data_IF_593036616669
#
_entry.id   IF_593036616669
#
_cell.length_a   1.000
_cell.length_b   1.000
_cell.length_c   1.000
_cell.angle_alpha   90.00
_cell.angle_beta   90.00
_cell.angle_gamma   90.00
#
_symmetry.space_group_name_H-M   'P 1'
#
loop_
_entity.id
_entity.type
_entity.pdbx_description
1 polymer ?
#
# COMPACT_ATOMS: atom_id res chain seq x y z
N UNK A 1 -0.82 -55.35 13.12
CA UNK A 1 0.53 -55.53 12.33
C UNK A 1 0.11 -55.17 10.83
N UNK A 2 0.49 -53.37 10.60
CA UNK A 2 0.25 -53.06 10.12
C UNK A 2 1.55 -51.54 9.74
N UNK A 3 2.97 -51.88 9.03
CA UNK A 3 3.65 -50.68 9.37
C UNK A 3 2.90 -49.90 7.91
N UNK A 4 3.35 -48.53 9.19
CA UNK A 4 3.16 -47.18 8.34
C UNK A 4 4.47 -46.67 8.01
N UNK A 5 4.80 -46.66 6.98
CA UNK A 5 6.06 -46.03 6.20
C UNK A 5 5.51 -44.56 6.23
N UNK A 6 6.46 -44.45 7.48
CA UNK A 6 7.21 -42.64 7.61
C UNK A 6 8.30 -42.65 6.57
N UNK A 7 7.88 -41.92 5.48
CA UNK A 7 8.92 -41.77 4.34
C UNK A 7 9.66 -41.02 5.43
N UNK A 8 10.85 -40.50 5.77
CA UNK A 8 11.65 -39.76 6.53
C UNK A 8 11.57 -37.86 5.76
N UNK A 9 10.77 -37.48 6.80
CA UNK A 9 11.35 -35.61 6.08
C UNK A 9 12.48 -35.27 6.03
N UNK A 10 13.25 -35.43 5.10
CA UNK A 10 15.03 -35.17 4.81
C UNK A 10 14.06 -33.54 4.70
N UNK A 11 14.76 -33.30 6.10
CA UNK A 11 15.03 -31.64 6.44
C UNK A 11 15.87 -30.94 5.17
N UNK A 12 15.24 -30.74 4.08
CA UNK A 12 15.51 -29.59 3.51
C UNK A 12 16.03 -28.03 4.09
N UNK A 13 17.25 -28.09 4.39
CA UNK A 13 18.00 -26.55 4.96
C UNK A 13 17.10 -25.66 4.33
N UNK A 14 16.52 -25.20 5.23
CA UNK A 14 15.53 -23.60 5.08
C UNK A 14 16.43 -22.41 4.64
N UNK A 15 16.44 -22.38 3.00
CA UNK A 15 17.28 -21.67 2.41
C UNK A 15 16.81 -20.26 3.07
N UNK A 16 17.53 -19.40 3.78
CA UNK A 16 17.03 -18.18 4.68
C UNK A 16 16.59 -17.33 3.20
N UNK A 17 17.17 -17.07 1.87
CA UNK A 17 16.14 -16.67 0.76
C UNK A 17 15.69 -16.93 0.11
N UNK A 18 14.21 -16.38 -0.49
CA UNK A 18 13.54 -16.95 -1.59
C UNK A 18 14.32 -16.66 -3.04
N UNK A 19 13.67 -18.15 -3.79
CA UNK A 19 13.95 -18.11 -4.73
C UNK A 19 13.77 -17.42 -6.01
N UNK A 20 12.41 -16.67 -5.51
CA UNK A 20 11.85 -16.27 -6.61
C UNK A 20 11.60 -14.76 -5.59
N UNK A 21 11.14 -13.14 -5.89
CA UNK A 21 10.72 -12.38 -5.38
C UNK A 21 9.63 -11.76 -6.30
N UNK A 22 8.57 -11.09 -5.68
CA UNK A 22 7.50 -10.48 -7.18
C UNK A 22 6.67 -9.43 -6.13
N UNK A 23 6.97 -8.36 -7.04
CA UNK A 23 6.68 -7.06 -6.69
C UNK A 23 5.56 -6.92 -7.30
N UNK A 24 4.75 -6.27 -6.20
CA UNK A 24 2.95 -5.88 -7.21
C UNK A 24 2.69 -4.89 -6.94
N UNK A 25 3.08 -4.09 -5.88
CA UNK A 25 3.23 -2.72 -5.96
C UNK A 25 3.81 -1.60 -7.15
N UNK A 26 3.10 -1.34 -7.72
CA UNK A 26 3.31 -0.25 -9.06
C UNK A 26 3.38 -1.67 -9.95
N UNK A 27 4.65 -1.46 -11.30
CA UNK A 27 4.87 -2.15 -12.40
C UNK A 27 4.63 -3.80 -11.53
N UNK A 28 4.28 -4.55 -11.86
CA UNK A 28 4.75 -6.31 -12.10
C UNK A 28 5.73 -6.42 -12.37
N UNK A 29 6.56 -6.79 -11.56
CA UNK A 29 8.03 -7.16 -11.48
C UNK A 29 8.40 -8.45 -10.57
N UNK A 30 9.36 -9.64 -11.33
CA UNK A 30 8.97 -10.45 -10.69
C UNK A 30 11.09 -10.80 -10.88
N UNK A 31 11.50 -11.21 -10.13
CA UNK A 31 13.26 -11.23 -9.68
C UNK A 31 13.16 -12.71 -9.23
N UNK A 32 14.23 -13.26 -9.83
CA UNK A 32 14.91 -14.80 -9.59
C UNK A 32 16.19 -14.71 -8.94
N UNK A 33 16.53 -15.52 -8.09
CA UNK A 33 17.72 -15.73 -6.98
C UNK A 33 18.71 -16.07 -8.26
N UNK A 34 19.91 -15.35 -8.39
CA UNK A 34 20.99 -15.83 -9.10
C UNK A 34 22.05 -17.40 -8.47
N UNK A 35 22.16 -18.07 -9.68
CA UNK A 35 23.01 -19.13 -8.72
C UNK A 35 24.47 -19.14 -8.00
N UNK A 36 24.56 -17.88 -7.86
CA UNK A 36 26.11 -17.73 -7.18
C UNK A 36 25.81 -17.93 -5.50
N UNK A 37 27.21 -17.98 -4.82
CA UNK A 37 27.54 -18.25 -3.28
C UNK A 37 27.53 -16.96 -2.92
N UNK A 38 27.36 -15.98 -3.17
CA UNK A 38 26.98 -14.85 -2.18
C UNK A 38 25.65 -14.99 -1.43
N UNK A 39 26.29 -14.11 -0.82
CA UNK A 39 25.26 -13.73 0.84
C UNK A 39 25.71 -12.16 1.18
N UNK A 40 24.10 -11.49 1.24
CA UNK A 40 22.83 -11.95 0.61
C UNK A 40 23.02 -12.36 -0.84
N UNK A 41 22.24 -13.04 -1.26
CA UNK A 41 22.08 -13.27 -2.91
C UNK A 41 21.88 -12.68 -4.21
N UNK A 42 22.25 -12.37 -4.94
CA UNK A 42 21.83 -11.25 -6.05
C UNK A 42 20.66 -11.96 -6.70
N UNK A 43 19.72 -11.25 -6.97
CA UNK A 43 18.29 -10.92 -7.60
C UNK A 43 18.53 -10.76 -8.93
N UNK A 44 18.01 -11.09 -9.85
CA UNK A 44 18.06 -11.07 -11.31
C UNK A 44 16.95 -10.82 -11.68
N UNK A 45 16.11 -9.07 -13.08
CA UNK A 45 15.15 -9.17 -13.22
C UNK A 45 14.40 -10.18 -14.65
N UNK A 46 13.47 -11.01 -13.95
CA UNK A 46 12.81 -11.74 -15.24
C UNK A 46 12.37 -10.93 -16.56
N UNK A 47 12.93 -10.82 -18.05
CA UNK A 47 12.42 -10.03 -18.80
C UNK A 47 10.96 -9.74 -19.51
N UNK A 48 10.27 -8.53 -19.14
CA UNK A 48 8.67 -9.07 -18.99
C UNK A 48 8.46 -9.18 -20.79
N UNK A 49 9.06 -9.05 -21.80
CA UNK A 49 8.76 -9.58 -23.00
C UNK A 49 8.75 -11.29 -22.89
N UNK A 50 9.52 -11.74 -22.50
CA UNK A 50 9.25 -13.09 -22.08
C UNK A 50 7.99 -13.35 -21.14
N UNK A 51 7.56 -12.51 -20.38
CA UNK A 51 6.37 -12.64 -19.44
C UNK A 51 4.93 -12.52 -20.33
N UNK A 52 4.83 -11.53 -21.06
CA UNK A 52 3.88 -11.00 -21.75
C UNK A 52 3.50 -11.72 -22.87
N UNK A 53 4.22 -12.67 -23.80
CA UNK A 53 3.79 -13.82 -24.61
C UNK A 53 3.23 -14.77 -23.71
N UNK A 54 3.07 -14.57 -22.52
CA UNK A 54 1.90 -15.98 -21.61
C UNK A 54 0.78 -15.56 -20.74
N UNK A 55 0.41 -14.23 -21.36
CA UNK A 55 -0.68 -13.81 -20.93
C UNK A 55 -1.95 -14.62 -19.86
N UNK A 56 -2.67 -15.74 -20.46
CA UNK A 56 -3.08 -16.66 -19.01
C UNK A 56 -2.29 -16.95 -18.11
N UNK A 57 -1.21 -17.78 -18.36
CA UNK A 57 -0.29 -18.13 -17.48
C UNK A 57 -0.08 -16.89 -16.35
N UNK A 58 -0.02 -15.44 -16.83
CA UNK A 58 0.06 -14.40 -15.47
C UNK A 58 -0.84 -13.91 -14.89
N UNK A 59 -2.01 -14.29 -15.67
CA UNK A 59 -3.56 -13.86 -14.94
C UNK A 59 -3.69 -15.07 -13.72
N UNK A 60 -3.15 -16.07 -14.61
CA UNK A 60 -3.43 -17.37 -13.25
C UNK A 60 -2.71 -17.02 -12.05
N UNK A 61 -1.71 -16.44 -12.51
CA UNK A 61 -0.92 -16.13 -11.34
C UNK A 61 -0.85 -15.09 -10.45
N UNK A 62 -1.49 -14.11 -11.37
CA UNK A 62 -1.97 -12.86 -10.62
C UNK A 62 -3.13 -13.23 -9.47
N UNK A 63 -4.26 -14.60 -9.89
CA UNK A 63 -5.24 -14.76 -9.64
C UNK A 63 -5.03 -15.14 -8.40
N UNK A 64 -3.84 -16.61 -8.21
CA UNK A 64 -3.13 -17.15 -7.08
C UNK A 64 -2.60 -16.38 -6.40
N UNK A 65 -2.31 -15.25 -6.43
CA UNK A 65 -1.49 -14.62 -5.81
C UNK A 65 -2.91 -13.43 -4.64
N UNK A 66 -4.00 -13.10 -5.37
CA UNK A 66 -4.82 -12.57 -4.77
C UNK A 66 -5.73 -13.84 -3.73
N UNK A 67 -5.25 -15.19 -4.10
CA UNK A 67 -6.43 -16.23 -3.16
C UNK A 67 -5.76 -16.15 -1.35
N UNK A 68 -6.84 -16.50 -0.71
CA UNK A 68 -6.29 -16.95 0.61
C UNK A 68 -5.24 -18.01 0.46
N UNK A 69 -4.23 -18.19 1.20
CA UNK A 69 -3.01 -19.02 1.59
C UNK A 69 -2.83 -19.17 -0.26
N UNK A 70 -2.82 -18.53 -0.88
CA UNK A 70 -2.07 -18.53 -2.00
C UNK A 70 -2.63 -19.88 -3.10
N UNK A 71 -4.20 -20.39 -2.74
CA UNK A 71 -4.32 -21.41 -2.89
C UNK A 71 -5.72 -21.56 -3.47
N UNK A 72 -6.83 -22.12 -4.68
CA UNK A 72 -7.55 -22.29 -5.76
C UNK A 72 -8.11 -23.70 -6.37
N UNK A 73 -9.09 -24.35 -6.11
CA UNK A 73 -9.74 -25.25 -6.60
C UNK A 73 -10.11 -24.85 -8.07
N UNK A 74 -9.61 -25.72 -9.27
CA UNK A 74 -9.72 -25.68 -10.68
C UNK A 74 -11.23 -24.84 -11.24
N UNK A 75 -12.19 -25.56 -10.67
CA UNK A 75 -13.63 -24.75 -11.19
C UNK A 75 -13.77 -23.57 -10.57
N UNK A 76 -13.04 -23.06 -9.27
CA UNK A 76 -12.97 -21.85 -9.32
C UNK A 76 -12.26 -20.56 -9.39
N UNK A 77 -11.01 -21.47 -10.05
CA UNK A 77 -9.99 -20.55 -11.58
C UNK A 77 -11.21 -20.13 -12.40
N UNK A 78 -11.24 -21.27 -13.36
CA UNK A 78 -12.15 -21.68 -14.30
C UNK A 78 -13.15 -20.65 -13.86
N UNK A 79 -14.01 -20.58 -13.29
CA UNK A 79 -14.87 -19.07 -12.72
C UNK A 79 -14.57 -18.10 -13.19
N UNK A 80 -13.40 -17.69 -12.27
CA UNK A 80 -13.04 -16.11 -11.97
C UNK A 80 -12.48 -15.92 -13.36
N UNK A 81 -11.37 -16.76 -13.77
CA UNK A 81 -10.72 -16.33 -15.10
C UNK A 81 -12.15 -16.43 -16.39
N UNK A 82 -12.35 -17.19 -16.78
CA UNK A 82 -13.46 -17.25 -17.76
C UNK A 82 -15.22 -17.28 -17.27
N UNK A 83 -16.12 -16.21 -17.06
CA UNK A 83 -16.79 -15.88 -16.29
C UNK A 83 -17.97 -16.69 -17.13
N UNK A 84 -18.82 -17.19 -16.92
CA UNK A 84 -19.61 -18.05 -17.27
C UNK A 84 -19.61 -19.17 -18.51
N UNK A 85 -18.48 -19.61 -18.95
CA UNK A 85 -18.09 -20.69 -19.84
C UNK A 85 -17.61 -22.02 -19.05
N UNK A 86 -17.24 -21.68 -17.44
CA UNK A 86 -16.58 -23.18 -16.36
C UNK A 86 -17.23 -24.58 -16.77
N UNK A 87 -17.26 -25.28 -17.51
CA UNK A 87 -17.44 -26.39 -17.78
C UNK A 87 -17.38 -27.06 -19.36
N UNK A 88 -16.49 -26.28 -19.93
CA UNK A 88 -16.02 -26.61 -21.18
C UNK A 88 -14.35 -27.44 -20.92
N UNK A 89 -14.20 -28.37 -21.82
CA UNK A 89 -13.03 -28.96 -21.77
C UNK A 89 -11.84 -28.93 -22.32
N UNK A 90 -12.21 -27.33 -23.56
CA UNK A 90 -11.38 -26.34 -23.65
C UNK A 90 -11.06 -25.18 -22.20
N UNK A 91 -11.31 -25.00 -21.97
CA UNK A 91 -10.84 -24.16 -20.43
C UNK A 91 -9.84 -24.85 -19.50
N UNK A 92 -10.46 -26.60 -19.08
CA UNK A 92 -9.66 -26.94 -18.34
C UNK A 92 -8.07 -27.53 -18.97
N UNK A 93 -8.14 -27.87 -20.01
CA UNK A 93 -7.21 -27.78 -21.13
C UNK A 93 -6.39 -26.83 -20.90
N UNK A 94 -6.73 -25.18 -21.09
CA UNK A 94 -6.06 -23.71 -21.17
C UNK A 94 -5.41 -23.84 -19.73
N UNK A 95 -6.05 -24.13 -18.45
CA UNK A 95 -5.49 -24.20 -16.98
C UNK A 95 -4.41 -24.46 -16.99
N UNK A 96 -4.74 -25.99 -17.34
CA UNK A 96 -3.31 -27.20 -17.47
C UNK A 96 -2.17 -26.70 -18.26
N UNK A 97 -2.24 -26.08 -19.23
CA UNK A 97 -1.66 -25.22 -20.55
C UNK A 97 -0.87 -24.03 -19.48
N UNK A 98 -1.65 -23.14 -18.69
CA UNK A 98 -0.96 -22.10 -18.21
C UNK A 98 -0.14 -22.16 -16.93
N UNK A 99 -0.75 -23.85 -15.98
CA UNK A 99 0.01 -23.78 -14.69
C UNK A 99 0.90 -24.71 -15.62
N UNK A 100 1.19 -25.46 -16.21
CA UNK A 100 2.54 -26.00 -17.08
C UNK A 100 3.69 -25.09 -17.94
N UNK A 101 2.72 -23.77 -18.46
CA UNK A 101 3.74 -22.42 -18.71
C UNK A 101 4.46 -21.79 -17.39
N UNK A 102 3.68 -21.35 -15.84
CA UNK A 102 3.84 -21.53 -15.10
C UNK A 102 5.26 -21.92 -14.12
N UNK A 103 5.20 -22.98 -14.33
CA UNK A 103 6.02 -24.41 -13.76
C UNK A 103 7.27 -23.91 -14.62
N UNK A 104 7.00 -24.32 -15.83
CA UNK A 104 8.49 -24.12 -16.67
C UNK A 104 9.29 -23.15 -16.81
N UNK A 105 8.71 -21.79 -16.81
CA UNK A 105 9.14 -20.61 -17.32
C UNK A 105 9.37 -19.33 -16.46
N UNK A 106 8.42 -19.47 -15.06
CA UNK A 106 8.02 -18.73 -14.15
C UNK A 106 8.31 -19.01 -12.90
N UNK A 107 7.56 -20.05 -12.55
CA UNK A 107 8.03 -20.57 -11.31
C UNK A 107 8.79 -21.93 -11.03
N UNK A 108 9.46 -22.08 -12.05
CA UNK A 108 10.91 -23.10 -11.82
C UNK A 108 12.16 -22.87 -10.83
N UNK A 109 11.95 -23.53 -9.87
CA UNK A 109 13.58 -23.19 -9.03
C UNK A 109 14.53 -23.95 -9.49
N UNK A 110 15.84 -23.75 -8.78
CA UNK A 110 17.03 -24.54 -9.44
C UNK A 110 16.75 -25.40 -9.08
N UNK A 111 16.37 -26.01 -7.94
CA UNK A 111 16.50 -27.72 -7.50
C UNK A 111 15.77 -28.34 -7.33
N UNK A 112 14.74 -28.36 -8.49
CA UNK A 112 13.67 -29.54 -9.45
C UNK A 112 11.85 -29.14 -9.05
N UNK A 113 11.91 -28.29 -7.59
CA UNK A 113 10.82 -28.17 -7.44
C UNK A 113 10.19 -27.31 -7.57
N UNK A 114 9.47 -26.85 -8.88
CA UNK A 114 8.42 -26.00 -8.81
C UNK A 114 7.54 -25.11 -7.77
N UNK A 115 7.63 -23.67 -7.89
CA UNK A 115 7.07 -23.03 -6.60
C UNK A 115 5.58 -23.22 -6.89
N UNK A 116 5.01 -23.87 -7.40
CA UNK A 116 3.73 -24.21 -8.02
C UNK A 116 3.16 -25.75 -8.16
N UNK A 117 2.45 -26.24 -6.70
CA UNK A 117 2.07 -27.82 -6.60
C UNK A 117 1.04 -27.59 -6.79
N UNK A 118 0.23 -28.88 -7.33
CA UNK A 118 -0.97 -29.30 -7.67
C UNK A 118 -1.11 -30.56 -6.30
N UNK A 119 -2.21 -30.65 -5.82
CA UNK A 119 -2.69 -31.14 -4.65
C UNK A 119 -4.28 -32.24 -5.46
N UNK A 120 -4.79 -33.46 -5.22
CA UNK A 120 -5.92 -33.66 -5.74
C UNK A 120 -6.48 -33.79 -3.75
N UNK A 121 -7.37 -32.87 -3.61
CA UNK A 121 -8.71 -32.99 -2.40
C UNK A 121 -9.70 -32.49 -2.55
N UNK A 122 -11.11 -33.77 -1.87
CA UNK A 122 -12.35 -33.98 -2.47
C UNK A 122 -12.05 -34.06 -3.51
N UNK A 123 -11.15 -34.98 -4.35
CA UNK A 123 -11.77 -35.20 -5.88
C UNK A 123 -11.73 -34.00 -6.67
N UNK A 124 -11.16 -32.99 -6.19
CA UNK A 124 -10.87 -31.61 -7.08
C UNK A 124 -9.02 -31.49 -7.47
N UNK A 125 -8.75 -30.53 -8.59
CA UNK A 125 -7.58 -30.33 -8.57
C UNK A 125 -7.08 -28.99 -7.78
N UNK A 126 -6.53 -29.27 -6.89
CA UNK A 126 -5.95 -27.47 -6.20
C UNK A 126 -4.84 -27.30 -6.70
N UNK A 127 -4.42 -25.76 -6.69
CA UNK A 127 -3.39 -25.14 -7.19
C UNK A 127 -3.07 -24.82 -5.97
N UNK A 128 -1.71 -24.05 -5.60
CA UNK A 128 -1.30 -23.71 -4.52
C UNK A 128 0.08 -23.23 -4.80
N UNK A 129 -0.23 -21.98 -4.58
CA UNK A 129 1.71 -21.19 -4.61
C UNK A 129 2.74 -21.63 -3.03
N UNK A 130 3.91 -21.85 -3.63
CA UNK A 130 4.67 -21.58 -2.17
C UNK A 130 4.75 -20.70 -1.36
N UNK A 131 4.84 -21.03 0.09
CA UNK A 131 4.91 -19.60 1.11
C UNK A 131 6.04 -18.74 0.61
N UNK A 132 6.54 -18.01 1.36
CA UNK A 132 6.63 -16.55 1.62
C UNK A 132 8.16 -16.73 1.54
N UNK A 133 8.67 -17.76 2.16
CA UNK A 133 10.37 -18.35 2.28
C UNK A 133 10.54 -18.41 1.21
N UNK A 134 9.98 -19.34 0.14
CA UNK A 134 10.11 -19.84 -0.87
C UNK A 134 9.90 -18.65 -2.39
N UNK A 135 8.66 -18.33 -2.19
CA UNK A 135 8.01 -17.19 -2.85
C UNK A 135 7.61 -16.08 -2.30
N UNK A 136 8.95 -15.07 -2.51
CA UNK A 136 8.58 -13.82 -1.94
C UNK A 136 7.58 -12.98 -2.57
N UNK A 137 6.43 -12.35 -2.00
CA UNK A 137 6.07 -11.29 -2.42
C UNK A 137 5.70 -9.79 -1.70
N UNK A 138 6.02 -9.18 -2.05
CA UNK A 138 5.89 -7.68 -1.37
C UNK A 138 4.27 -7.60 -1.15
N UNK A 139 3.45 -7.73 -1.60
CA UNK A 139 1.93 -7.61 -0.66
C UNK A 139 2.03 -8.39 0.59
N UNK A 140 2.82 -9.75 0.89
CA UNK A 140 2.32 -9.87 1.55
C UNK A 140 3.39 -9.97 3.18
N UNK A 141 3.87 -9.74 2.53
CA UNK A 141 5.94 -8.95 3.42
C UNK A 141 5.43 -7.92 3.88
N UNK A 142 4.21 -6.96 3.36
CA UNK A 142 3.92 -5.72 3.65
C UNK A 142 2.49 -6.07 4.82
N UNK A 143 1.63 -7.22 4.43
CA UNK A 143 0.80 -7.38 5.76
C UNK A 143 1.53 -8.23 6.89
N UNK A 144 2.73 -9.23 6.87
CA UNK A 144 3.13 -9.68 7.96
C UNK A 144 3.92 -8.86 8.93
N UNK A 145 4.81 -7.69 8.29
CA UNK A 145 5.45 -6.11 8.85
C UNK A 145 4.43 -5.91 9.70
N UNK A 146 3.24 -5.20 9.24
CA UNK A 146 2.17 -4.75 9.44
C UNK A 146 1.41 -5.89 11.26
N UNK A 147 1.20 -6.38 10.67
CA UNK A 147 0.69 -7.95 12.16
C UNK A 147 2.11 -7.82 12.97
N UNK A 148 3.30 -7.85 12.68
CA UNK A 148 4.54 -8.08 13.37
C UNK A 148 4.40 -6.66 14.31
N UNK A 149 4.70 -5.34 13.96
CA UNK A 149 4.77 -4.23 14.37
C UNK A 149 3.78 -4.28 15.58
N UNK A 150 2.43 -4.70 15.48
CA UNK A 150 1.11 -4.63 16.60
C UNK A 150 1.38 -5.92 17.26
N UNK A 151 2.65 -7.24 17.40
CA UNK A 151 3.39 -8.02 17.90
C UNK A 151 4.04 -7.08 19.20
N UNK A 152 4.71 -6.77 18.46
CA UNK A 152 6.03 -5.98 18.71
C UNK A 152 5.47 -4.85 19.76
N UNK A 153 4.75 -4.07 19.56
CA UNK A 153 4.07 -3.26 20.48
C UNK A 153 3.09 -3.49 21.51
N UNK A 154 2.77 -4.93 21.33
CA UNK A 154 2.07 -5.86 22.55
C UNK A 154 3.22 -6.39 23.46
N UNK A 155 4.49 -6.54 23.09
CA UNK A 155 5.07 -7.04 24.08
C UNK A 155 6.36 -5.74 24.34
N UNK A 156 5.82 -4.84 24.55
CA UNK A 156 6.74 -3.83 24.20
C UNK A 156 7.94 -3.20 24.03
N UNK A 157 8.07 -3.88 22.83
CA UNK A 157 9.01 -3.79 21.90
C UNK A 157 8.84 -2.18 21.28
N UNK A 158 10.16 -1.70 20.28
CA UNK A 158 10.14 -0.91 19.11
C UNK A 158 9.30 -1.39 17.87
N UNK A 159 8.44 -0.95 17.58
CA UNK A 159 7.74 -1.66 16.33
C UNK A 159 8.24 -0.44 15.29
N UNK A 160 8.11 0.62 15.04
CA UNK A 160 9.26 1.44 14.19
C UNK A 160 9.86 0.94 13.06
N UNK A 161 10.60 -0.28 13.24
CA UNK A 161 11.53 -0.91 12.37
C UNK A 161 10.32 -1.52 10.96
N UNK A 162 9.38 -2.59 12.18
CA UNK A 162 8.67 -3.06 10.95
C UNK A 162 7.60 -2.45 10.08
N UNK A 163 7.24 -1.08 10.84
CA UNK A 163 6.03 -0.35 10.35
C UNK A 163 7.06 0.38 9.02
N UNK A 164 8.31 1.03 9.23
CA UNK A 164 8.79 1.28 8.55
C UNK A 164 9.52 0.69 6.99
N UNK A 165 9.41 -0.30 7.46
CA UNK A 165 9.75 -1.63 6.29
C UNK A 165 8.70 -1.71 5.52
N UNK A 166 7.61 -2.00 6.29
CA UNK A 166 5.95 -2.04 5.26
C UNK A 166 5.62 -1.08 4.80
N UNK A 167 5.86 0.11 4.87
CA UNK A 167 6.07 1.44 4.64
C UNK A 167 6.47 1.34 3.20
N UNK A 168 7.53 1.10 3.20
CA UNK A 168 8.88 1.27 2.22
C UNK A 168 8.34 0.20 1.24
N UNK A 169 7.46 -0.58 1.40
CA UNK A 169 7.35 -1.65 0.47
C UNK A 169 5.96 -1.19 -0.45
N UNK A 170 4.98 -0.16 -0.18
CA UNK A 170 4.03 0.34 -0.59
C UNK A 170 4.21 1.22 -1.71
N UNK A 171 4.91 1.06 -2.57
CA UNK A 171 5.39 2.06 -3.68
C UNK A 171 4.32 1.96 -4.99
N UNK A 172 3.14 2.63 -4.97
CA UNK A 172 2.18 2.51 -5.96
C UNK A 172 1.20 1.67 -5.67
N UNK A 173 0.30 1.41 -6.89
CA UNK A 173 -0.77 0.51 -6.76
C UNK A 173 -0.63 -0.72 -6.33
N UNK A 174 -1.37 -1.78 -5.70
CA UNK A 174 -0.91 -3.03 -6.08
C UNK A 174 -1.68 -3.28 -7.47
N UNK A 175 -1.53 -4.67 -8.20
CA UNK A 175 -1.41 -4.73 -9.62
C UNK A 175 -2.27 -3.77 -10.55
N UNK A 176 -1.25 -2.61 -10.76
CA UNK A 176 -1.58 -1.21 -11.53
C UNK A 176 -2.37 -1.39 -12.65
N UNK A 177 -2.32 -3.09 -13.16
CA UNK A 177 -2.15 -2.79 -14.50
C UNK A 177 -3.93 -3.69 -14.30
N UNK A 178 -4.06 -3.91 -13.22
CA UNK A 178 -5.52 -4.54 -13.16
C UNK A 178 -6.76 -4.16 -12.17
N UNK A 179 -6.56 -2.89 -12.28
CA UNK A 179 -7.23 -1.98 -10.98
C UNK A 179 -9.04 -1.88 -11.31
N UNK A 180 -9.65 -3.03 -12.14
CA UNK A 180 -10.71 -2.85 -12.48
C UNK A 180 -11.63 -4.53 -12.23
N UNK A 181 -10.62 -5.20 -12.14
CA UNK A 181 -10.71 -6.76 -12.30
C UNK A 181 -11.18 -7.30 -10.61
N UNK A 182 -12.40 -7.93 -10.85
CA UNK A 182 -13.51 -8.48 -9.23
C UNK A 182 -12.39 -9.19 -8.32
N UNK A 183 -11.57 -10.06 -9.27
CA UNK A 183 -11.00 -10.91 -7.94
C UNK A 183 -9.44 -10.28 -7.48
N UNK A 184 -9.65 -8.82 -7.72
CA UNK A 184 -8.27 -8.07 -7.18
C UNK A 184 -8.45 -7.28 -5.79
N UNK A 185 -10.45 -7.12 -6.11
CA UNK A 185 -10.24 -6.05 -5.00
C UNK A 185 -10.78 -6.40 -3.32
N UNK A 186 -10.97 -7.86 -2.97
CA UNK A 186 -10.63 -8.26 -1.45
C UNK A 186 -9.45 -8.08 -0.96
N UNK A 187 -8.31 -8.38 -1.64
CA UNK A 187 -7.05 -8.59 -1.34
C UNK A 187 -6.46 -7.07 -1.27
N UNK A 188 -6.96 -6.37 -2.51
CA UNK A 188 -6.36 -4.64 -2.56
C UNK A 188 -7.44 -4.11 -1.26
N UNK A 189 -8.15 -4.08 -0.78
CA UNK A 189 -9.02 -3.91 0.45
C UNK A 189 -8.28 -3.63 1.76
N UNK A 190 -7.62 -5.00 1.61
CA UNK A 190 -7.22 -5.74 2.37
C UNK A 190 -5.69 -4.83 2.52
N UNK A 191 -5.01 -4.87 1.54
CA UNK A 191 -3.70 -4.27 1.75
C UNK A 191 -4.07 -2.85 1.84
N UNK A 192 -4.76 -1.90 1.65
CA UNK A 192 -5.07 -0.64 1.74
C UNK A 192 -5.28 -0.07 3.12
N UNK A 193 -6.32 -1.18 3.83
CA UNK A 193 -6.64 -0.88 4.62
C UNK A 193 -5.09 -1.20 5.93
N UNK A 194 -4.24 -2.28 5.82
CA UNK A 194 -3.21 -2.35 6.02
C UNK A 194 -1.99 -1.06 6.41
N UNK A 195 -1.55 -0.52 4.62
CA UNK A 195 -1.11 0.50 4.25
C UNK A 195 -1.79 1.65 5.46
N UNK A 196 -2.67 2.20 5.68
CA UNK A 196 -3.63 3.01 6.17
C UNK A 196 -3.14 3.09 7.90
N UNK A 197 -3.05 1.97 8.34
CA UNK A 197 -2.87 1.45 9.39
C UNK A 197 -1.31 1.99 9.98
N UNK A 198 -0.81 0.99 9.06
CA UNK A 198 0.98 1.58 8.64
C UNK A 198 1.20 3.21 9.42
N UNK A 199 0.52 3.77 8.24
CA UNK A 199 0.80 5.33 8.09
C UNK A 199 0.73 5.78 9.60
N UNK A 200 -0.82 5.41 9.55
CA UNK A 200 -1.25 6.39 11.00
C UNK A 200 -0.63 5.99 12.31
N UNK A 201 -0.13 4.13 12.38
CA UNK A 201 0.81 4.21 13.79
C UNK A 201 2.11 5.10 13.52
N UNK A 202 2.62 4.93 12.67
CA UNK A 202 4.03 6.24 12.38
C UNK A 202 3.86 7.35 12.70
N UNK A 203 3.10 7.93 11.97
CA UNK A 203 2.65 9.33 12.46
C UNK A 203 2.70 9.04 14.04
N UNK A 204 1.42 8.59 14.37
CA UNK A 204 1.67 8.50 15.85
C UNK A 204 2.58 8.93 16.81
N UNK A 205 3.64 7.72 16.39
CA UNK A 205 4.95 7.31 16.57
C UNK A 205 5.94 8.89 16.41
N UNK A 206 5.99 9.25 15.73
CA UNK A 206 6.68 10.45 15.20
C UNK A 206 6.28 11.59 15.64
N UNK A 207 5.06 11.66 15.63
CA UNK A 207 4.12 12.50 16.95
C UNK A 207 4.62 12.82 18.51
N UNK A 208 4.47 11.31 19.18
CA UNK A 208 5.21 11.52 20.05
C UNK A 208 6.20 11.42 20.52
N UNK A 209 7.28 11.65 19.63
CA UNK A 209 8.65 11.19 19.52
C UNK A 209 9.20 12.92 19.27
N UNK A 210 7.88 13.76 19.28
CA UNK A 210 8.14 15.26 18.53
C UNK A 210 8.95 15.24 17.12
N UNK A 211 8.97 14.59 16.73
CA UNK A 211 9.70 14.68 15.26
C UNK A 211 8.74 15.05 14.36
N UNK A 212 7.72 15.74 14.48
CA UNK A 212 6.45 16.44 13.81
C UNK A 212 7.20 16.55 11.68
N UNK A 213 8.73 16.97 11.62
CA UNK A 213 8.56 16.97 10.50
C UNK A 213 8.34 15.89 9.57
N UNK A 214 8.97 14.14 10.26
CA UNK A 214 8.60 12.91 9.29
C UNK A 214 7.10 12.75 9.67
N UNK A 215 6.61 13.44 10.48
CA UNK A 215 5.05 13.16 10.54
C UNK A 215 4.34 13.86 9.82
N UNK A 216 4.80 15.29 9.42
CA UNK A 216 4.47 15.74 8.15
C UNK A 216 4.54 15.31 6.91
N UNK A 217 5.87 14.75 6.70
CA UNK A 217 6.19 13.85 5.48
C UNK A 217 5.15 13.33 4.95
N UNK A 218 5.03 12.23 6.15
CA UNK A 218 4.34 10.85 5.56
C UNK A 218 3.17 11.14 5.28
N UNK A 219 2.33 12.09 5.88
CA UNK A 219 0.57 12.45 5.89
C UNK A 219 0.60 13.35 4.37
N UNK A 220 1.71 14.13 4.18
CA UNK A 220 1.92 15.04 2.85
C UNK A 220 1.85 14.30 1.40
N UNK A 221 2.86 13.01 1.34
CA UNK A 221 2.88 12.23 0.69
C UNK A 221 2.07 11.53 0.33
N UNK A 222 1.52 11.24 1.56
CA UNK A 222 -0.46 10.34 1.77
C UNK A 222 -0.85 10.62 0.89
N UNK A 223 -1.44 11.91 0.93
CA UNK A 223 -2.34 12.61 0.87
C UNK A 223 -2.77 13.20 -0.68
N UNK A 224 -1.43 13.10 -1.68
CA UNK A 224 -0.93 13.44 -2.62
C UNK A 224 -1.72 11.84 -3.03
N UNK A 225 -1.56 11.19 -3.07
CA UNK A 225 -1.72 9.60 -3.42
C UNK A 225 -3.31 9.66 -3.51
N UNK A 226 -4.22 9.82 -1.78
CA UNK A 226 -5.15 9.56 -1.38
C UNK A 226 -5.74 10.69 -1.00
N UNK A 227 -5.88 11.84 -1.75
CA UNK A 227 -6.88 13.62 -1.11
C UNK A 227 -8.12 13.43 -0.51
N UNK A 228 -8.70 11.98 -0.96
CA UNK A 228 -10.22 11.71 -0.31
C UNK A 228 -9.98 11.07 1.41
N UNK A 229 -8.91 10.83 1.36
CA UNK A 229 -8.62 10.10 2.93
C UNK A 229 -8.34 11.43 4.16
N UNK A 230 -9.82 11.28 5.06
CA UNK A 230 -10.36 12.21 5.81
C UNK A 230 -9.66 12.53 6.86
N UNK A 231 -9.06 10.89 7.34
CA UNK A 231 -8.49 10.78 8.45
C UNK A 231 -6.83 11.34 8.43
N UNK A 232 -6.48 11.07 7.44
CA UNK A 232 -5.02 11.68 7.23
C UNK A 232 -5.21 13.12 6.92
N UNK A 233 -6.12 13.66 6.27
CA UNK A 233 -6.34 14.95 6.23
C UNK A 233 -6.67 15.84 7.84
N UNK A 234 -7.00 15.42 8.35
CA UNK A 234 -7.27 16.17 10.05
C UNK A 234 -6.26 15.95 10.70
N UNK A 235 -5.77 14.56 10.85
CA UNK A 235 -4.13 14.20 11.18
C UNK A 235 -3.27 15.72 10.97
N UNK A 236 -3.02 15.64 9.55
CA UNK A 236 -2.44 16.74 9.14
C UNK A 236 -2.52 17.95 9.58
N UNK A 237 -4.18 18.50 9.34
CA UNK A 237 -4.58 19.99 9.72
C UNK A 237 -4.04 20.26 11.23
N UNK A 238 -4.17 19.41 12.62
CA UNK A 238 -4.09 18.89 13.71
C UNK A 238 -2.42 19.25 14.06
N UNK A 239 -1.84 18.72 13.24
CA UNK A 239 -0.25 18.62 13.52
C UNK A 239 0.22 20.16 13.07
N UNK A 240 -0.17 20.68 11.83
CA UNK A 240 -0.28 22.15 11.58
C UNK A 240 -0.33 23.05 12.24
N UNK A 241 -1.53 22.72 12.57
CA UNK A 241 -2.09 23.95 13.65
C UNK A 241 -1.68 24.28 14.90
N UNK A 242 -1.15 22.81 15.45
CA UNK A 242 -0.34 22.73 17.13
C UNK A 242 1.05 23.70 16.49
N UNK A 243 1.36 23.32 15.33
CA UNK A 243 2.92 24.40 15.12
C UNK A 243 2.62 26.16 14.69
N UNK A 244 1.29 26.16 14.53
CA UNK A 244 0.68 27.94 14.18
C UNK A 244 0.61 28.20 12.86
N UNK A 245 0.96 26.92 12.56
CA UNK A 245 0.85 27.22 10.44
C UNK A 245 -0.50 26.75 10.08
N UNK A 246 -1.29 27.79 10.47
CA UNK A 246 -2.74 27.59 10.60
C UNK A 246 -2.97 27.98 9.04
N UNK A 247 -2.67 29.12 8.07
CA UNK A 247 -3.07 29.12 6.75
C UNK A 247 -2.11 27.67 5.90
N UNK A 248 -1.42 27.28 6.02
CA UNK A 248 -1.43 26.07 5.90
C UNK A 248 -2.27 24.92 5.82
N UNK A 249 -2.54 24.78 7.04
CA UNK A 249 -3.73 24.12 7.59
C UNK A 249 -5.42 23.82 6.68
N UNK A 250 -5.41 25.62 6.40
CA UNK A 250 -6.70 25.94 5.99
C UNK A 250 -5.94 25.61 4.33
N UNK A 251 -4.81 25.78 3.53
CA UNK A 251 -4.70 25.58 2.52
C UNK A 251 -5.19 24.07 2.13
N UNK A 252 -4.50 23.08 2.49
CA UNK A 252 -4.37 21.48 2.31
C UNK A 252 -5.88 20.97 2.69
N UNK A 253 -6.51 21.67 3.70
CA UNK A 253 -7.92 21.71 3.90
C UNK A 253 -9.46 21.52 2.11
N UNK A 254 -8.60 23.16 1.98
CA UNK A 254 -9.63 23.56 0.63
C UNK A 254 -9.23 22.64 -0.30
N UNK A 255 -7.86 22.10 -0.60
CA UNK A 255 -7.23 21.40 -1.58
C UNK A 255 -8.25 19.64 -1.72
N UNK A 256 -7.97 19.40 -0.18
CA UNK A 256 -8.43 18.27 -0.47
C UNK A 256 -10.40 18.28 -0.56
N UNK A 257 -10.92 18.81 0.17
CA UNK A 257 -12.45 19.48 0.20
C UNK A 257 -13.00 19.88 -1.73
N UNK A 258 -12.03 20.08 -2.36
CA UNK A 258 -12.88 20.36 -3.71
C UNK A 258 -12.72 18.92 -4.17
N UNK A 259 -11.67 18.04 -3.72
CA UNK A 259 -11.20 17.01 -4.61
C UNK A 259 -12.86 15.66 -3.94
N UNK A 260 -12.94 15.46 -2.91
CA UNK A 260 -14.08 15.25 -1.97
C UNK A 260 -15.07 15.34 -2.50
N UNK A 261 -15.63 16.65 -2.68
CA UNK A 261 -16.71 16.79 -3.47
C UNK A 261 -16.84 16.89 -4.84
N UNK A 262 -15.89 16.79 -5.58
CA UNK A 262 -16.11 16.25 -7.03
C UNK A 262 -16.06 14.47 -7.12
N UNK A 263 -16.01 13.95 -6.21
CA UNK A 263 -16.07 12.42 -5.85
C UNK A 263 -18.03 12.25 -5.13
N UNK A 264 -18.23 13.05 -5.33
CA UNK A 264 -19.82 13.38 -4.26
C UNK A 264 -19.59 12.23 -3.06
N UNK A 265 -18.49 12.34 -2.42
CA UNK A 265 -18.38 12.51 -0.72
C UNK A 265 -18.37 13.78 -0.46
N UNK A 266 -18.96 13.62 1.26
CA UNK A 266 -19.06 14.83 2.07
C UNK A 266 -17.74 14.75 2.66
N UNK A 267 -17.13 15.68 3.16
CA UNK A 267 -15.86 15.95 4.02
C UNK A 267 -16.73 15.55 5.39
N UNK A 268 -16.08 14.70 6.39
CA UNK A 268 -16.67 14.84 7.80
C UNK A 268 -16.86 15.84 8.54
N UNK A 269 -17.95 15.78 9.18
CA UNK A 269 -17.97 16.86 10.37
C UNK A 269 -16.89 17.04 10.72
N UNK A 270 -16.25 16.35 12.02
CA UNK A 270 -14.96 16.37 12.59
C UNK A 270 -14.16 17.34 11.66
N UNK A 271 -13.87 16.94 10.43
CA UNK A 271 -12.45 17.84 9.67
C UNK A 271 -13.38 19.60 9.22
N UNK A 272 -14.61 19.41 9.20
CA UNK A 272 -14.78 20.74 8.64
C UNK A 272 -15.04 21.49 10.30
N UNK A 273 -15.51 20.95 11.58
CA UNK A 273 -15.03 21.54 12.56
C UNK A 273 -13.76 22.04 12.97
N UNK A 274 -13.49 21.05 12.73
CA UNK A 274 -11.38 21.81 12.87
C UNK A 274 -10.97 22.72 11.92
N UNK A 275 -11.55 22.91 10.56
CA UNK A 275 -11.33 24.07 9.65
C UNK A 275 -12.15 25.33 9.97
N UNK A 276 -13.22 24.97 10.48
CA UNK A 276 -14.26 26.44 11.03
C UNK A 276 -13.28 26.71 12.53
N UNK A 277 -12.65 25.86 13.19
CA UNK A 277 -12.03 26.27 14.56
C UNK A 277 -10.73 26.59 14.10
N UNK A 278 -10.19 26.64 13.18
CA UNK A 278 -8.26 27.14 12.59
C UNK A 278 -8.84 28.43 12.29
N UNK A 279 -9.93 29.07 11.20
CA UNK A 279 -10.11 30.03 10.47
C UNK A 279 -10.50 30.38 12.01
N UNK A 280 -11.64 30.57 12.66
CA UNK A 280 -11.95 31.41 13.77
C UNK A 280 -10.92 31.82 14.46
N UNK A 281 -10.21 30.84 14.76
CA UNK A 281 -8.58 31.39 15.89
C UNK A 281 -7.76 32.68 14.93
N UNK A 282 -7.65 32.65 13.71
CA UNK A 282 -6.74 33.04 12.65
C UNK A 282 -7.33 34.23 12.65
N UNK A 283 -9.08 34.80 12.15
CA UNK A 283 -9.42 35.78 12.40
C UNK A 283 -9.73 36.83 13.99
N UNK A 284 -9.58 35.81 14.78
CA UNK A 284 -9.21 36.23 15.71
C UNK A 284 -8.28 37.12 16.09
N UNK A 285 -6.82 37.09 16.00
CA UNK A 285 -5.46 36.70 15.68
C UNK A 285 -5.00 38.27 14.89
N UNK A 286 -5.59 37.90 13.58
CA UNK A 286 -5.42 39.26 13.12
C UNK A 286 -6.35 40.75 13.49
N UNK A 287 -7.75 40.24 14.21
CA UNK A 287 -8.37 41.34 14.95
C UNK A 287 -7.26 42.11 16.38
N UNK A 288 -6.99 40.86 16.89
CA UNK A 288 -5.81 41.32 17.91
C UNK A 288 -5.05 42.59 17.38
N UNK A 289 -4.05 41.69 16.50
CA UNK A 289 -3.16 42.44 15.80
C UNK A 289 -3.47 44.08 15.15
N UNK A 290 -4.45 44.04 14.67
CA UNK A 290 -5.01 45.22 14.22
C UNK A 290 -5.35 46.44 15.67
N UNK A 291 -6.14 46.17 16.00
CA UNK A 291 -6.60 46.70 17.74
C UNK A 291 -5.17 47.25 18.09
N UNK A 292 -4.00 46.09 18.07
CA UNK A 292 -2.57 46.61 19.22
C UNK A 292 -1.89 47.63 18.16
N UNK A 293 -2.03 47.53 16.52
CA UNK A 293 -1.36 48.48 15.68
C UNK A 293 -1.88 49.81 16.03
N UNK A 294 -3.38 49.36 16.02
CA UNK A 294 -4.03 51.22 16.11
C UNK A 294 -4.15 51.87 17.51
N UNK A 295 -3.74 51.09 18.77
CA UNK A 295 -3.64 51.79 20.40
C UNK A 295 -1.52 51.94 20.26
N UNK A 296 -1.11 51.51 19.87
CA UNK A 296 0.40 51.46 19.34
C UNK A 296 0.40 52.68 17.99
N UNK A 297 -0.02 53.13 17.23
CA UNK A 297 -0.10 54.58 16.48
C UNK A 297 -0.94 55.48 16.92
N UNK A 298 -1.67 55.56 18.04
CA UNK A 298 -2.32 56.64 18.17
C UNK A 298 -3.39 57.13 17.37
N UNK A 299 -3.81 56.75 16.28
CA UNK A 299 -4.69 56.83 15.83
C UNK A 299 -6.02 57.12 16.09
N UNK A 300 -6.65 58.58 16.22
CA UNK A 300 -8.03 59.06 16.71
C UNK A 300 -8.91 58.80 15.18
N UNK A 301 -9.42 57.82 14.99
CA UNK A 301 -10.93 57.42 14.58
C UNK A 301 -11.16 58.05 13.53
N UNK A 302 -10.27 58.65 12.26
CA UNK A 302 -10.89 59.06 10.87
C UNK A 302 -9.31 58.96 10.02
N UNK A 303 -8.89 57.91 9.84
CA UNK A 303 -8.21 57.63 9.04
C UNK A 303 -8.39 56.39 8.00
N UNK A 304 -9.17 56.59 6.65
CA UNK A 304 -9.56 55.51 5.93
C UNK A 304 -8.59 54.89 5.47
N UNK A 305 -7.85 53.99 5.84
CA UNK A 305 -6.90 53.25 4.91
C UNK A 305 -7.41 52.19 4.00
N UNK A 306 -7.74 52.34 3.48
CA UNK A 306 -7.96 51.33 2.33
C UNK A 306 -6.82 50.44 2.03
N UNK A 307 -6.87 48.92 2.51
CA UNK A 307 -5.76 47.99 1.76
C UNK A 307 -6.39 47.18 0.85
N UNK A 308 -6.00 47.51 -0.51
CA UNK A 308 -5.96 47.02 -0.77
C UNK A 308 -4.99 45.34 -0.97
N UNK A 309 -5.29 44.26 -0.81
CA UNK A 309 -4.76 43.45 -1.27
C UNK A 309 -4.54 42.83 -2.17
N UNK A 310 -2.73 42.94 -1.79
CA UNK A 310 -1.52 42.56 -3.00
C UNK A 310 -1.05 41.36 -2.46
N UNK A 311 -1.65 39.85 -2.75
CA UNK A 311 -0.88 38.63 -1.96
C UNK A 311 0.25 38.47 -3.57
N UNK A 312 1.56 38.79 -2.98
CA UNK A 312 2.62 37.76 -3.82
C UNK A 312 2.50 36.83 -3.84
N UNK A 313 2.07 36.06 -5.22
CA UNK A 313 1.86 34.33 -6.18
C UNK A 313 3.42 34.39 -5.91
N UNK A 314 3.85 33.49 -4.99
CA UNK A 314 4.89 32.63 -5.85
C UNK A 314 5.50 32.02 -4.33
N UNK A 315 5.05 31.15 -4.18
CA UNK A 315 6.21 29.67 -3.51
C UNK A 315 5.58 28.46 -3.79
N UNK A 316 4.94 28.10 -5.21
CA UNK A 316 4.50 26.48 -5.60
C UNK A 316 5.05 26.24 -7.13
N UNK A 317 6.83 26.56 -7.05
CA UNK A 317 6.76 25.84 -8.43
C UNK A 317 8.08 25.63 -8.02
N UNK A 318 8.77 24.94 -6.85
CA UNK A 318 9.97 24.00 -7.65
C UNK A 318 9.96 22.44 -6.60
N UNK A 319 9.38 21.67 -6.91
CA UNK A 319 9.66 20.56 -6.68
C UNK A 319 8.50 19.44 -8.06
N UNK A 320 9.33 20.02 -8.70
CA UNK A 320 8.88 18.94 -10.20
C UNK A 320 10.50 19.51 -11.35
N UNK A 321 11.66 18.47 -10.89
CA UNK A 321 12.52 18.33 -11.67
C UNK A 321 12.80 16.60 -11.55
#
# INVERSE_FOLDING_TARGET
>A
MNYINYREYQTTTESTYPQIKIYTFGEFRLERRSSGAERPPAYQAVAHARLAQRSSALIMLKVLLCQPRRRIARTALAALMWPGQANSHYITHTIDTAASLLRRHVLNAAEQDSLLLTQRLDGETVFTLAEQARLWIDADELLSLAHQAVQRESEGEDARPALNAAHALAQGEFLEEELTVNWTQPLRQTIDGARRRVLHHLVDIYTQSHQYRHAEELLFSYLQEYPTDQDALYRLMNLLNQQQRRQEALHIFHYCSVIINDHQQQADDATHALAAKIQHNCNLHEAAQYYSARVRCGVSDNCSVRYTAIYPIGYLTRAIA
#
